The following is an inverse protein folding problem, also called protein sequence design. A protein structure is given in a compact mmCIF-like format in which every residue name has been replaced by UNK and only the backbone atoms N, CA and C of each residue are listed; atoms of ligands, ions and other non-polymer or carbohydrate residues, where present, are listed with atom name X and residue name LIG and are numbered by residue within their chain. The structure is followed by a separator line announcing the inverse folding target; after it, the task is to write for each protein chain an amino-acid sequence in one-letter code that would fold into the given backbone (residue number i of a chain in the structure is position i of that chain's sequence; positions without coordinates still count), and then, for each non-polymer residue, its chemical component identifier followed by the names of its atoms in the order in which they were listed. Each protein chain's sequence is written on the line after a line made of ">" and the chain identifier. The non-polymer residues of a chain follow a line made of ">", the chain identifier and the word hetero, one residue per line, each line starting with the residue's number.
data_IF_945193482632
#
_entry.id   IF_945193482632
#
_cell.length_a   1.000
_cell.length_b   1.000
_cell.length_c   1.000
_cell.angle_alpha   90.00
_cell.angle_beta   90.00
_cell.angle_gamma   90.00
#
_symmetry.space_group_name_H-M   'P 1'
#
loop_
_entity.id
_entity.type
_entity.pdbx_description
1 polymer ?
#
# COMPACT_ATOMS: atom_id res chain seq x y z
N UNK A 1 9.75 -1.61 -17.21
CA UNK A 1 9.47 -2.45 -18.30
C UNK A 1 8.84 -1.23 -18.99
N UNK A 2 8.24 -0.20 -18.26
CA UNK A 2 7.31 0.86 -18.90
C UNK A 2 7.72 1.73 -19.43
N UNK A 3 9.18 2.03 -18.95
CA UNK A 3 10.26 3.21 -19.62
C UNK A 3 11.27 2.90 -21.01
N UNK A 4 10.66 1.57 -21.24
CA UNK A 4 11.22 0.97 -22.50
C UNK A 4 10.76 1.33 -24.01
N UNK A 5 11.30 1.87 -25.18
CA UNK A 5 10.81 2.06 -25.85
C UNK A 5 9.78 1.26 -26.92
N UNK A 6 10.43 -0.06 -26.49
CA UNK A 6 9.21 -1.39 -27.03
C UNK A 6 9.05 -2.37 -25.86
N UNK A 7 7.81 -2.89 -26.18
CA UNK A 7 7.82 -4.09 -24.74
C UNK A 7 7.13 -5.13 -25.51
N UNK A 8 7.79 -6.33 -25.77
CA UNK A 8 7.64 -7.28 -26.20
C UNK A 8 7.10 -8.63 -25.38
N UNK A 9 6.29 -8.98 -25.59
CA UNK A 9 5.05 -9.89 -24.98
C UNK A 9 4.38 -11.69 -25.84
N UNK A 10 4.75 -12.48 -25.26
CA UNK A 10 4.15 -13.60 -25.73
C UNK A 10 2.75 -13.71 -25.42
N UNK A 11 2.02 -14.29 -26.50
CA UNK A 11 0.63 -14.58 -26.10
C UNK A 11 0.18 -14.89 -24.96
N UNK A 12 0.67 -16.26 -24.22
CA UNK A 12 0.82 -16.60 -22.89
C UNK A 12 1.28 -15.84 -21.95
N UNK A 13 1.84 -14.87 -21.93
CA UNK A 13 2.46 -14.30 -21.22
C UNK A 13 1.88 -13.20 -19.87
N UNK A 14 1.57 -13.69 -18.60
CA UNK A 14 0.94 -12.89 -17.79
C UNK A 14 1.54 -11.67 -17.18
N UNK A 15 1.17 -10.70 -17.38
CA UNK A 15 2.01 -9.16 -17.48
C UNK A 15 0.73 -7.86 -16.75
N UNK A 16 0.63 -7.46 -16.11
CA UNK A 16 0.51 -5.65 -15.87
C UNK A 16 0.02 -5.73 -14.50
N UNK A 17 -0.92 -5.96 -13.80
CA UNK A 17 -0.42 -6.23 -12.35
C UNK A 17 -0.76 -4.90 -11.36
N UNK A 18 -1.45 -3.58 -12.36
CA UNK A 18 -1.11 -2.73 -11.90
C UNK A 18 -1.96 -2.35 -10.84
N UNK A 19 -1.46 -2.11 -9.87
CA UNK A 19 -1.87 -1.82 -8.36
C UNK A 19 -1.07 -2.01 -6.97
N UNK A 20 -1.42 -1.56 -6.22
CA UNK A 20 -0.86 -1.60 -4.72
C UNK A 20 -1.32 -1.94 -3.62
N UNK A 21 -1.38 -2.69 -2.55
CA UNK A 21 -2.15 -3.20 -1.53
C UNK A 21 -0.35 -2.86 -0.39
N UNK A 22 -1.22 -3.47 0.96
CA UNK A 22 -0.58 -3.53 2.02
C UNK A 22 -1.72 -4.53 3.04
N UNK A 23 -1.18 -5.14 3.90
CA UNK A 23 -1.53 -6.04 5.04
C UNK A 23 -0.86 -5.70 5.94
N UNK A 24 -1.40 -5.00 7.27
CA UNK A 24 -0.87 -5.29 8.69
C UNK A 24 -1.49 -5.90 9.56
N UNK A 25 -0.44 -6.78 10.35
CA UNK A 25 -1.33 -7.58 11.03
C UNK A 25 -0.56 -7.28 12.34
N UNK A 26 -2.04 -7.16 13.59
CA UNK A 26 -1.55 -6.87 14.88
C UNK A 26 -2.05 -8.20 15.74
N UNK A 27 -1.42 -8.38 17.16
CA UNK A 27 -1.12 -9.35 18.06
C UNK A 27 -1.69 -9.03 19.21
N UNK A 28 -2.77 -8.31 19.13
CA UNK A 28 -2.66 -7.26 20.93
C UNK A 28 -3.93 -8.02 21.03
N UNK A 29 -4.79 -8.41 20.53
CA UNK A 29 -6.07 -9.57 21.25
C UNK A 29 -5.45 -11.26 20.79
N UNK A 30 -4.64 -11.32 20.21
CA UNK A 30 -3.77 -12.84 20.99
C UNK A 30 -3.27 -12.62 21.79
N UNK A 31 -2.58 -11.71 22.27
CA UNK A 31 -1.76 -11.41 23.26
C UNK A 31 -2.54 -11.36 24.66
N UNK A 32 -3.98 -10.23 24.48
CA UNK A 32 -4.41 -10.26 25.52
C UNK A 32 -5.28 -11.70 26.19
N UNK A 33 -5.52 -12.29 24.99
CA UNK A 33 -5.93 -13.80 25.83
C UNK A 33 -5.33 -14.42 26.53
N UNK A 34 -4.05 -14.51 26.20
CA UNK A 34 -2.85 -14.93 26.89
C UNK A 34 -2.67 -14.64 28.14
N UNK A 35 -2.96 -13.22 28.35
CA UNK A 35 -2.56 -12.04 29.98
C UNK A 35 -1.35 -11.55 29.11
N UNK A 36 -1.07 -11.41 28.00
CA UNK A 36 0.28 -10.17 28.05
C UNK A 36 -0.29 -9.23 27.20
N UNK A 37 0.23 -7.71 27.82
CA UNK A 37 -0.19 -6.70 27.31
C UNK A 37 0.68 -5.98 27.12
N UNK A 38 0.68 -4.74 26.55
CA UNK A 38 1.65 -3.65 26.23
C UNK A 38 0.68 -2.26 26.82
N UNK A 39 1.73 -1.57 27.39
CA UNK A 39 1.33 -0.34 27.82
C UNK A 39 2.95 1.16 27.69
N UNK A 40 2.39 1.95 27.05
CA UNK A 40 3.56 3.01 26.93
C UNK A 40 2.92 4.47 27.09
N UNK A 41 4.13 5.52 27.66
CA UNK A 41 3.87 6.70 27.06
C UNK A 41 4.70 7.32 25.85
N UNK A 42 3.77 8.17 25.12
CA UNK A 42 4.00 8.83 23.57
C UNK A 42 4.42 9.99 23.94
N UNK A 43 5.49 10.98 22.98
CA UNK A 43 5.10 12.19 22.84
C UNK A 43 4.63 12.69 21.72
N UNK A 44 4.31 11.34 20.47
CA UNK A 44 3.74 11.91 18.84
C UNK A 44 1.90 11.04 19.10
N UNK A 45 1.56 11.65 18.53
CA UNK A 45 -0.27 10.74 17.90
C UNK A 45 0.32 9.38 17.71
N UNK A 46 0.92 8.99 16.84
CA UNK A 46 1.69 7.68 16.39
C UNK A 46 2.76 6.91 17.59
N UNK A 47 2.55 7.08 18.43
CA UNK A 47 4.04 6.57 19.72
C UNK A 47 3.36 5.24 19.88
N UNK A 48 1.85 4.76 19.90
CA UNK A 48 1.26 4.14 20.67
C UNK A 48 0.99 2.76 19.68
N UNK A 49 1.27 3.26 18.29
CA UNK A 49 1.14 2.30 16.82
C UNK A 49 1.92 1.14 16.90
N UNK A 50 1.53 -0.40 16.66
CA UNK A 50 2.31 -1.27 16.57
C UNK A 50 1.91 -2.49 16.88
N UNK A 51 2.79 -3.60 16.57
CA UNK A 51 2.54 -5.02 16.47
C UNK A 51 1.57 -5.76 17.66
N UNK A 52 1.90 -4.93 18.55
CA UNK A 52 1.33 -5.64 20.13
C UNK A 52 0.23 -4.76 20.71
N UNK A 53 0.17 -3.37 20.12
CA UNK A 53 -0.73 -2.38 20.34
C UNK A 53 -1.97 -2.21 19.31
N UNK A 54 -2.19 -2.64 18.35
CA UNK A 54 -3.07 -2.41 16.90
C UNK A 54 -2.31 -1.04 16.33
N UNK A 55 -3.52 -0.48 15.30
CA UNK A 55 -3.00 0.34 14.99
C UNK A 55 -4.39 1.55 15.07
N UNK A 56 -4.01 2.59 15.03
CA UNK A 56 -4.66 3.83 15.55
C UNK A 56 -6.03 4.73 14.00
N UNK A 57 -6.56 5.37 14.26
CA UNK A 57 -7.40 5.23 13.02
C UNK A 57 -6.79 6.25 12.27
N UNK A 58 -5.59 7.49 12.98
CA UNK A 58 -4.81 8.12 12.37
C UNK A 58 -3.82 7.35 11.68
N UNK A 59 -3.08 6.44 12.31
CA UNK A 59 -1.77 5.51 11.65
C UNK A 59 -2.78 4.50 10.06
N UNK A 60 -4.10 4.22 10.11
CA UNK A 60 -4.97 3.53 9.50
C UNK A 60 -4.72 4.60 8.04
N UNK A 61 -5.24 5.91 8.56
CA UNK A 61 -5.75 7.10 6.98
C UNK A 61 -4.28 7.56 6.58
N UNK A 62 -2.97 7.45 7.23
CA UNK A 62 -1.64 7.73 6.77
C UNK A 62 -1.13 6.50 6.13
N UNK A 63 -1.52 5.05 6.14
CA UNK A 63 -1.13 4.64 5.51
C UNK A 63 -2.30 3.93 4.31
N UNK A 64 -3.16 4.29 4.52
CA UNK A 64 -4.44 4.58 3.03
C UNK A 64 -4.18 5.21 2.34
N UNK A 65 -3.38 7.06 2.67
CA UNK A 65 -3.05 8.10 1.85
C UNK A 65 -1.85 7.59 1.22
N UNK A 66 -0.56 6.70 1.87
CA UNK A 66 0.18 6.18 0.76
C UNK A 66 0.20 5.31 -0.19
N UNK A 67 -0.81 4.61 0.61
CA UNK A 67 -1.03 3.72 -0.91
C UNK A 67 -2.02 4.18 -2.14
N UNK A 68 -2.74 5.22 -1.84
CA UNK A 68 -3.47 6.06 -2.86
C UNK A 68 -2.90 6.80 -3.70
N UNK A 69 -1.76 7.44 -2.81
CA UNK A 69 -0.59 7.94 -3.53
C UNK A 69 0.31 7.25 -4.18
N UNK A 70 0.51 6.20 -3.54
CA UNK A 70 1.72 5.19 -4.36
C UNK A 70 1.04 4.74 -5.84
N UNK A 71 -0.47 4.24 -5.75
CA UNK A 71 -0.91 4.15 -6.78
C UNK A 71 -1.07 4.81 -8.02
N UNK A 72 -1.55 6.47 -7.46
CA UNK A 72 -1.74 7.33 -8.46
C UNK A 72 -0.21 7.74 -9.32
N UNK A 73 0.69 7.66 -8.24
CA UNK A 73 2.54 7.70 -8.85
C UNK A 73 2.50 6.75 -9.88
N UNK A 74 2.31 5.32 -9.86
CA UNK A 74 2.04 3.97 -10.65
C UNK A 74 1.38 4.47 -11.96
N UNK A 75 0.02 4.45 -11.61
CA UNK A 75 -0.67 4.48 -13.21
C UNK A 75 -0.13 6.12 -13.98
N UNK A 76 -0.01 7.11 -12.94
CA UNK A 76 0.77 8.99 -13.53
C UNK A 76 1.95 8.15 -14.66
N UNK A 77 3.10 7.17 -13.99
CA UNK A 77 4.31 6.92 -14.95
C UNK A 77 4.15 5.78 -15.89
N UNK A 78 2.96 4.96 -16.24
CA UNK A 78 2.40 4.08 -17.31
C UNK A 78 1.57 5.18 -18.10
N UNK A 79 0.78 5.95 -17.91
CA UNK A 79 -0.01 7.02 -18.48
C UNK A 79 1.53 7.80 -19.32
N UNK A 80 2.61 8.81 -18.55
CA UNK A 80 3.13 8.98 -19.21
C UNK A 80 4.34 8.34 -20.29
N UNK A 81 4.57 7.19 -20.26
CA UNK A 81 5.60 6.36 -20.82
C UNK A 81 5.12 5.34 -21.87
N UNK A 82 3.66 5.37 -21.58
CA UNK A 82 2.87 4.41 -22.70
C UNK A 82 1.39 5.63 -23.77
N UNK A 83 1.84 6.44 -23.19
CA UNK A 83 0.85 8.05 -24.19
C UNK A 83 -0.44 7.27 -24.06
N UNK A 84 -1.03 7.46 -23.08
CA UNK A 84 -2.25 6.99 -22.23
C UNK A 84 -2.66 8.18 -21.13
N UNK A 85 -3.57 8.92 -20.92
CA UNK A 85 -4.41 9.08 -20.37
C UNK A 85 -3.97 8.53 -19.15
N UNK A 86 -4.36 8.89 -17.78
CA UNK A 86 -4.32 8.78 -16.46
C UNK A 86 -5.90 7.70 -16.51
N UNK A 87 -7.17 8.38 -17.01
CA UNK A 87 -8.39 7.40 -16.99
C UNK A 87 -8.29 6.65 -18.07
N UNK A 88 -7.39 6.37 -18.86
CA UNK A 88 -7.63 5.03 -19.62
C UNK A 88 -6.19 4.09 -18.90
N UNK A 89 -5.74 4.58 -17.99
CA UNK A 89 -4.65 3.63 -17.31
C UNK A 89 -5.24 2.75 -16.48
N UNK A 90 -6.27 3.53 -15.39
CA UNK A 90 -7.02 3.31 -14.42
C UNK A 90 -8.24 2.18 -14.93
N UNK A 91 -8.38 2.20 -16.20
CA UNK A 91 -9.40 1.05 -16.73
C UNK A 91 -8.99 -0.29 -17.21
N UNK A 92 -7.76 -0.85 -17.18
CA UNK A 92 -6.86 -1.72 -17.48
C UNK A 92 -6.19 -2.39 -16.73
#
# INVERSE_FOLDING_TARGET
>A
SMSADKIVAQPTTLTGSIGIFSVITTFEKGFSKLGINTDGVGTSPFSGDGITTGLSEGASQVFQLGIEHGYKRFISLVGENRDMSLEEVDKV
#
